data_IF_916192799695
#
_entry.id   IF_916192799695
#
_cell.length_a   1.000
_cell.length_b   1.000
_cell.length_c   1.000
_cell.angle_alpha   90.00
_cell.angle_beta   90.00
_cell.angle_gamma   90.00
#
_symmetry.space_group_name_H-M   'P 1'
#
loop_
_entity.id
_entity.type
_entity.pdbx_description
1 polymer ?
#
# COMPACT_ATOMS: atom_id res chain seq x y z
N UNK A 1 13.17 11.87 13.65
CA UNK A 1 13.21 11.12 12.51
C UNK A 1 12.65 12.13 11.33
N UNK A 2 13.25 11.95 10.20
CA UNK A 2 13.41 12.69 8.82
C UNK A 2 12.21 12.04 7.67
N UNK A 3 11.43 12.26 7.13
CA UNK A 3 10.23 11.37 5.94
C UNK A 3 10.23 12.60 5.33
N UNK A 4 9.78 11.86 3.97
CA UNK A 4 9.55 12.30 2.83
C UNK A 4 8.66 11.54 2.20
N UNK A 5 7.67 12.45 1.56
CA UNK A 5 6.94 11.62 0.60
C UNK A 5 6.98 12.19 -0.86
N UNK A 6 6.98 10.97 -1.96
CA UNK A 6 7.00 12.04 -3.25
C UNK A 6 5.45 11.60 -3.96
N UNK A 7 4.96 12.42 -4.74
CA UNK A 7 3.46 12.23 -4.54
C UNK A 7 3.91 13.00 -6.72
N UNK A 8 3.41 11.59 -6.73
CA UNK A 8 2.85 12.34 -8.63
C UNK A 8 2.00 11.42 -9.16
N UNK A 9 1.60 11.99 -10.07
CA UNK A 9 1.27 11.05 -11.43
C UNK A 9 1.48 9.86 -12.04
N UNK A 10 1.50 8.86 -11.76
CA UNK A 10 2.55 7.52 -13.28
C UNK A 10 1.57 7.33 -14.13
N UNK A 11 2.05 7.51 -15.41
CA UNK A 11 2.02 7.29 -16.50
C UNK A 11 1.55 5.57 -16.58
N UNK A 12 0.57 5.03 -16.87
CA UNK A 12 0.03 3.70 -16.71
C UNK A 12 0.98 2.89 -17.76
N UNK A 13 2.01 2.15 -17.36
CA UNK A 13 2.70 1.06 -17.98
C UNK A 13 4.02 1.72 -18.39
N UNK A 14 4.00 3.19 -18.27
CA UNK A 14 5.39 3.60 -18.47
C UNK A 14 6.30 3.86 -17.43
N UNK A 15 6.77 2.41 -16.95
CA UNK A 15 8.01 2.70 -15.86
C UNK A 15 9.03 3.20 -15.67
N UNK A 16 9.48 3.24 -16.32
CA UNK A 16 10.71 3.83 -17.12
C UNK A 16 10.78 5.84 -16.85
N UNK A 17 9.91 6.22 -17.45
CA UNK A 17 9.52 7.52 -17.34
C UNK A 17 8.81 7.94 -15.84
N UNK A 18 8.34 7.14 -15.58
CA UNK A 18 7.98 7.44 -14.05
C UNK A 18 9.22 7.51 -13.24
N UNK A 19 9.73 6.17 -13.16
CA UNK A 19 10.46 6.25 -12.20
C UNK A 19 11.85 7.45 -12.53
N UNK A 20 12.16 7.81 -14.05
CA UNK A 20 12.60 9.17 -14.30
C UNK A 20 12.24 10.42 -13.06
N UNK A 21 11.02 10.79 -13.06
CA UNK A 21 10.19 11.39 -12.41
C UNK A 21 10.33 11.69 -11.17
N UNK A 22 10.21 10.57 -10.12
CA UNK A 22 11.25 10.56 -9.44
C UNK A 22 12.57 10.96 -9.01
N UNK A 23 13.01 10.18 -10.03
CA UNK A 23 14.31 10.68 -9.80
C UNK A 23 14.63 12.46 -10.07
N UNK A 24 14.34 12.63 -10.57
CA UNK A 24 14.08 14.22 -10.99
C UNK A 24 13.74 15.42 -9.54
N UNK A 25 12.76 14.63 -9.10
CA UNK A 25 11.82 15.12 -8.07
C UNK A 25 12.80 15.26 -6.25
N UNK A 26 13.70 13.90 -6.42
CA UNK A 26 14.53 13.37 -5.32
C UNK A 26 16.03 13.85 -5.51
N UNK A 27 15.93 14.61 -6.50
CA UNK A 27 17.38 15.19 -6.72
C UNK A 27 18.22 16.11 -5.33
N UNK A 28 17.75 16.27 -4.88
CA UNK A 28 18.01 17.59 -3.87
C UNK A 28 17.72 16.92 -2.32
N UNK A 29 17.45 15.74 -2.39
CA UNK A 29 16.54 15.16 -0.99
C UNK A 29 17.53 14.56 -0.68
N UNK A 30 17.10 15.16 0.87
CA UNK A 30 17.91 13.52 2.33
C UNK A 30 16.99 13.58 2.93
N UNK A 31 16.55 12.03 3.25
CA UNK A 31 15.69 11.12 4.03
C UNK A 31 14.68 9.92 3.28
N UNK A 32 13.93 9.65 3.62
CA UNK A 32 13.47 8.57 3.46
C UNK A 32 12.36 8.75 2.22
N UNK A 33 12.29 7.83 1.43
CA UNK A 33 11.65 8.28 0.06
C UNK A 33 10.19 7.14 0.12
N UNK A 34 9.23 7.71 -0.44
CA UNK A 34 8.19 6.69 -0.60
C UNK A 34 7.66 7.10 -2.35
N UNK A 35 6.96 6.01 -2.94
CA UNK A 35 6.90 5.98 -4.39
C UNK A 35 5.84 4.66 -4.64
N UNK A 36 5.10 5.59 -5.58
CA UNK A 36 3.97 4.68 -6.18
C UNK A 36 3.64 4.05 -7.81
N UNK A 37 3.05 2.97 -8.11
CA UNK A 37 3.51 2.56 -9.36
C UNK A 37 2.46 2.85 -10.63
N UNK A 38 1.78 3.21 -9.93
CA UNK A 38 -0.04 3.21 -10.91
C UNK A 38 -0.52 2.00 -10.62
N UNK A 39 -2.10 1.46 -10.95
CA UNK A 39 -2.60 0.54 -10.36
C UNK A 39 -4.20 0.24 -11.11
N UNK A 40 -4.60 0.94 -12.12
CA UNK A 40 -5.74 0.43 -12.88
C UNK A 40 -5.43 -0.14 -13.69
N UNK A 41 -5.22 -1.51 -13.67
CA UNK A 41 -5.48 -2.60 -14.85
C UNK A 41 -6.60 -3.33 -15.36
N UNK A 42 -7.22 -3.43 -16.07
CA UNK A 42 -8.55 -4.28 -16.38
C UNK A 42 -8.61 -5.67 -16.26
N UNK A 43 -7.01 -6.32 -16.72
CA UNK A 43 -6.99 -7.80 -16.03
C UNK A 43 -5.50 -8.31 -15.25
N UNK A 44 -5.15 -9.04 -15.24
CA UNK A 44 -3.83 -9.63 -15.29
C UNK A 44 -2.95 -10.04 -16.48
N UNK A 45 -3.28 -9.91 -17.78
CA UNK A 45 -2.78 -9.92 -18.66
C UNK A 45 -2.16 -8.72 -19.31
N UNK A 46 -3.14 -7.41 -18.88
CA UNK A 46 -2.56 -6.23 -19.44
C UNK A 46 -1.72 -5.69 -18.10
N UNK A 47 -1.55 -6.39 -16.74
CA UNK A 47 -0.33 -5.90 -15.92
C UNK A 47 0.83 -6.94 -16.01
N UNK A 48 0.91 -7.82 -16.42
CA UNK A 48 1.57 -8.93 -16.72
C UNK A 48 2.90 -8.47 -16.96
N UNK A 49 2.83 -7.59 -18.13
CA UNK A 49 4.66 -7.58 -18.58
C UNK A 49 5.21 -6.28 -17.53
N UNK A 50 4.45 -5.75 -16.11
CA UNK A 50 5.23 -4.49 -15.59
C UNK A 50 5.27 -5.59 -14.51
N UNK A 51 4.91 -7.07 -14.04
CA UNK A 51 4.88 -7.26 -12.31
C UNK A 51 6.85 -7.82 -12.54
N UNK A 52 7.05 -7.38 -11.31
CA UNK A 52 8.39 -7.49 -10.55
C UNK A 52 8.54 -8.82 -10.02
N UNK A 53 9.35 -9.28 -9.79
CA UNK A 53 10.22 -10.56 -8.66
C UNK A 53 11.70 -9.89 -8.25
N UNK A 54 11.01 -8.60 -6.88
CA UNK A 54 12.08 -8.52 -6.11
C UNK A 54 13.14 -9.39 -5.44
N UNK A 55 12.59 -10.91 -5.35
CA UNK A 55 13.17 -11.59 -4.47
C UNK A 55 14.75 -12.14 -5.34
N UNK A 56 14.83 -12.00 -6.87
CA UNK A 56 14.89 -12.40 -7.71
C UNK A 56 16.41 -11.11 -8.25
N UNK A 57 15.91 -9.83 -7.47
CA UNK A 57 16.77 -8.53 -7.66
C UNK A 57 16.07 -7.85 -9.13
N UNK A 58 15.47 -8.47 -9.94
CA UNK A 58 14.42 -8.06 -11.14
C UNK A 58 13.55 -6.88 -10.52
N UNK A 59 13.47 -5.80 -11.49
CA UNK A 59 12.22 -4.84 -11.02
C UNK A 59 12.75 -3.62 -11.34
N UNK A 60 12.30 -3.02 -12.29
CA UNK A 60 12.20 -0.96 -12.24
C UNK A 60 12.24 -0.41 -10.80
N UNK A 61 11.20 -0.80 -10.59
CA UNK A 61 11.24 -0.33 -9.03
C UNK A 61 11.89 -0.99 -7.87
N UNK A 62 12.17 -1.84 -7.76
CA UNK A 62 13.69 -2.27 -6.59
C UNK A 62 14.75 -1.93 -6.81
N UNK A 63 15.07 -1.55 -8.44
CA UNK A 63 16.10 -0.78 -9.22
C UNK A 63 16.05 0.61 -8.53
N UNK A 64 15.27 0.93 -9.10
CA UNK A 64 15.12 3.06 -8.14
C UNK A 64 14.92 2.78 -6.70
N UNK A 65 14.14 2.19 -6.04
CA UNK A 65 14.11 2.01 -4.18
C UNK A 65 15.85 1.97 -4.27
N UNK A 66 16.24 1.06 -4.87
CA UNK A 66 17.84 0.44 -4.36
C UNK A 66 18.85 1.86 -4.52
N UNK A 67 18.66 2.29 -5.79
CA UNK A 67 19.37 3.28 -5.97
C UNK A 67 19.29 4.68 -4.43
N UNK A 68 18.01 4.82 -4.88
CA UNK A 68 17.18 6.07 -4.16
C UNK A 68 17.57 5.74 -2.54
N UNK A 69 17.52 4.63 -1.97
CA UNK A 69 18.18 4.42 -0.57
C UNK A 69 19.55 5.00 -0.59
N UNK A 70 20.84 3.95 -1.46
CA UNK A 70 21.86 4.05 -1.50
C UNK A 70 22.19 5.68 -1.78
N UNK A 71 21.91 6.51 -2.29
CA UNK A 71 22.28 7.60 -2.96
C UNK A 71 21.56 8.62 -1.39
N UNK A 72 20.69 8.63 -0.70
CA UNK A 72 20.10 9.21 -0.16
C UNK A 72 20.14 8.65 1.32
N UNK A 73 20.71 7.58 1.67
CA UNK A 73 21.28 7.02 3.11
C UNK A 73 19.95 7.02 3.98
N UNK A 74 18.88 6.23 3.54
CA UNK A 74 17.76 6.18 4.25
C UNK A 74 16.70 4.50 3.61
N UNK A 75 16.01 5.11 4.51
CA UNK A 75 15.06 3.68 3.76
C UNK A 75 13.84 4.41 2.93
N UNK A 76 13.83 3.28 2.19
CA UNK A 76 12.99 3.73 0.89
C UNK A 76 11.80 2.69 0.98
N UNK A 77 10.29 3.33 1.09
CA UNK A 77 8.89 2.21 0.90
C UNK A 77 8.57 2.34 -0.38
N UNK A 78 8.56 1.27 -1.29
CA UNK A 78 7.53 1.68 -2.60
C UNK A 78 6.57 0.51 -3.08
N UNK A 79 5.47 0.91 -3.32
CA UNK A 79 4.81 0.38 -3.96
C UNK A 79 4.85 -0.07 -5.50
N UNK A 80 4.42 -1.51 -5.59
CA UNK A 80 4.65 -1.89 -6.86
C UNK A 80 3.90 -3.12 -7.17
N UNK A 81 3.88 -3.95 -8.81
CA UNK A 81 2.75 -4.75 -8.79
C UNK A 81 3.96 -6.52 -8.54
N UNK A 82 3.67 -7.04 -7.36
CA UNK A 82 4.82 -8.47 -7.31
C UNK A 82 4.09 -9.70 -8.22
N UNK A 83 5.25 -10.41 -8.62
CA UNK A 83 4.56 -11.29 -9.30
C UNK A 83 4.62 -12.43 -7.64
N UNK A 84 3.45 -13.56 -8.54
CA UNK A 84 3.02 -14.64 -7.34
C UNK A 84 3.96 -15.75 -7.75
N UNK A 85 5.91 -15.84 -7.59
CA UNK A 85 6.59 -16.48 -7.87
C UNK A 85 6.46 -17.50 -6.37
N UNK A 86 7.16 -18.79 -6.95
CA UNK A 86 7.33 -19.71 -5.80
C UNK A 86 7.66 -19.28 -4.16
N UNK A 87 8.59 -18.35 -4.36
CA UNK A 87 9.42 -17.63 -3.06
C UNK A 87 8.50 -16.69 -2.89
N UNK A 88 7.60 -16.00 -3.42
CA UNK A 88 6.69 -14.94 -2.90
C UNK A 88 5.83 -16.28 -1.98
N UNK A 89 5.24 -16.77 -2.66
CA UNK A 89 3.89 -17.60 -2.17
C UNK A 89 4.44 -18.42 -1.17
N UNK A 90 5.93 -18.99 -0.42
CA UNK A 90 6.70 -19.35 0.33
C UNK A 90 6.92 -18.16 1.61
N UNK A 91 6.96 -16.85 1.05
CA UNK A 91 6.98 -16.05 1.89
C UNK A 91 5.34 -15.42 2.87
N UNK A 92 4.39 -15.96 1.53
CA UNK A 92 2.89 -15.44 2.26
C UNK A 92 3.02 -16.54 3.68
N UNK A 93 3.53 -17.98 3.46
CA UNK A 93 3.06 -18.98 4.28
C UNK A 93 3.74 -18.34 5.98
N UNK A 94 5.10 -18.53 5.67
CA UNK A 94 5.93 -18.87 6.79
C UNK A 94 6.07 -17.43 7.85
N UNK A 95 5.34 -15.99 7.38
CA UNK A 95 5.50 -14.79 8.41
C UNK A 95 4.41 -15.10 9.10
N UNK A 96 4.14 -14.53 10.34
CA UNK A 96 3.16 -14.44 11.40
C UNK A 96 2.41 -13.47 10.87
N UNK A 97 1.29 -13.21 9.80
CA UNK A 97 0.21 -12.18 9.63
C UNK A 97 -0.64 -12.31 10.40
N UNK A 98 -1.38 -11.11 10.44
CA UNK A 98 -2.44 -10.98 11.59
C UNK A 98 -3.40 -10.61 10.42
N UNK A 99 -4.02 -12.03 10.22
CA UNK A 99 -5.30 -11.77 9.12
C UNK A 99 -6.16 -11.27 9.75
N UNK A 100 -6.90 -10.22 9.66
CA UNK A 100 -7.97 -9.71 10.13
C UNK A 100 -9.63 -9.77 9.23
N UNK A 101 -9.67 -10.10 8.51
CA UNK A 101 -10.75 -11.06 7.65
C UNK A 101 -11.38 -11.55 8.71
N UNK A 102 -12.89 -11.59 8.84
CA UNK A 102 -13.99 -12.38 9.64
C UNK A 102 -13.64 -13.88 8.67
N UNK A 103 -13.63 -14.73 9.58
CA UNK A 103 -13.42 -16.33 9.48
C UNK A 103 -14.91 -16.16 8.38
N UNK A 104 -14.91 -16.82 7.38
CA UNK A 104 -16.20 -17.28 6.47
C UNK A 104 -17.38 -18.29 7.36
N UNK A 105 -17.03 -19.02 8.20
CA UNK A 105 -17.76 -19.73 8.41
C UNK A 105 -19.13 -19.02 9.36
N UNK A 106 -18.94 -17.63 9.76
CA UNK A 106 -20.29 -16.90 10.12
C UNK A 106 -20.99 -16.82 9.44
N UNK A 107 -20.62 -17.05 8.27
CA UNK A 107 -21.96 -16.60 6.64
C UNK A 107 -22.03 -17.75 6.40
N UNK A 108 -23.08 -18.72 7.14
CA UNK A 108 -23.39 -19.86 6.12
C UNK A 108 -24.48 -19.85 4.71
N UNK A 109 -23.88 -19.63 3.47
CA UNK A 109 -24.72 -19.62 2.70
C UNK A 109 -24.30 -19.21 1.27
N UNK A 110 -22.70 -18.51 0.92
CA UNK A 110 -21.94 -18.43 -0.06
C UNK A 110 -21.05 -19.16 -0.68
N UNK A 111 -21.62 -19.59 -2.13
CA UNK A 111 -21.29 -20.54 -2.77
C UNK A 111 -19.46 -19.84 -2.87
N UNK A 112 -18.80 -21.17 -2.60
CA UNK A 112 -16.96 -21.01 -3.09
C UNK A 112 -16.51 -20.91 -4.24
N UNK A 113 -16.23 -19.47 -4.67
CA UNK A 113 -15.93 -19.61 -5.60
C UNK A 113 -14.34 -19.68 -5.45
N UNK A 114 -13.75 -20.70 -6.55
CA UNK A 114 -12.09 -21.00 -6.08
C UNK A 114 -11.54 -19.51 -6.33
N UNK A 115 -10.86 -19.99 -5.70
CA UNK A 115 -9.31 -18.94 -5.70
C UNK A 115 -9.14 -19.36 -6.77
N UNK A 116 -8.87 -18.24 -7.66
CA UNK A 116 -7.82 -17.75 -9.02
C UNK A 116 -6.71 -18.24 -8.40
N UNK A 117 -6.00 -18.79 -9.12
CA UNK A 117 -4.24 -19.17 -9.13
C UNK A 117 -3.89 -17.94 -8.71
N UNK A 118 -3.02 -17.80 -7.72
CA UNK A 118 -2.53 -16.71 -7.32
C UNK A 118 -1.21 -15.86 -8.06
N UNK A 119 -1.66 -14.94 -8.81
CA UNK A 119 -0.99 -14.91 -10.09
C UNK A 119 0.20 -13.39 -9.59
N UNK A 120 -0.88 -12.35 -8.51
CA UNK A 120 0.36 -11.36 -8.75
C UNK A 120 -0.27 -10.67 -7.41
N UNK A 121 -0.03 -10.01 -6.82
CA UNK A 121 0.19 -9.08 -5.42
C UNK A 121 0.20 -7.63 -5.84
N UNK A 122 -0.68 -6.65 -4.99
CA UNK A 122 -0.94 -5.03 -5.08
C UNK A 122 0.75 -5.41 -3.64
N UNK A 123 1.31 -4.54 -3.76
CA UNK A 123 2.35 -5.15 -2.54
C UNK A 123 3.10 -3.71 -2.63
N UNK A 124 4.07 -3.39 -1.64
CA UNK A 124 5.15 -2.42 -0.93
C UNK A 124 6.65 -3.17 -0.64
N UNK A 125 7.51 -2.69 -1.06
CA UNK A 125 9.18 -3.37 -0.71
C UNK A 125 9.20 -2.19 0.23
N UNK A 126 10.18 -2.67 1.59
CA UNK A 126 11.10 -1.64 2.26
C UNK A 126 12.75 -2.24 1.87
N UNK A 127 13.08 -0.89 1.45
CA UNK A 127 14.73 -1.30 1.14
C UNK A 127 15.51 -0.07 2.57
N UNK A 128 16.64 -0.85 2.44
CA UNK A 128 17.14 -0.37 3.91
C UNK A 128 18.72 0.39 2.66
N UNK A 129 19.04 1.42 3.77
CA UNK A 129 19.78 2.54 3.17
C UNK A 129 21.09 1.89 2.38
N UNK A 130 21.23 0.88 2.46
CA UNK A 130 22.65 0.18 1.84
C UNK A 130 21.63 -0.66 0.53
N UNK A 131 20.87 -0.41 0.01
CA UNK A 131 19.99 -0.37 -1.19
C UNK A 131 19.29 -2.27 -0.86
N UNK A 132 19.70 -2.57 -0.13
CA UNK A 132 19.21 -4.47 0.31
C UNK A 132 17.57 -4.32 0.22
N UNK A 133 17.07 -5.11 -0.34
CA UNK A 133 15.37 -5.53 0.16
C UNK A 133 15.23 -6.09 1.54
N UNK A 134 14.52 -5.59 2.32
CA UNK A 134 14.31 -5.91 3.47
C UNK A 134 13.38 -6.98 3.75
N UNK A 135 11.84 -5.89 3.14
CA UNK A 135 10.59 -6.88 3.52
C UNK A 135 9.77 -6.24 1.99
N UNK A 136 8.91 -7.53 1.60
CA UNK A 136 7.38 -7.12 1.03
C UNK A 136 6.02 -7.01 2.04
N UNK A 137 5.48 -6.43 1.56
CA UNK A 137 4.02 -6.75 2.25
C UNK A 137 3.27 -6.40 0.92
N UNK A 138 1.97 -7.12 1.30
CA UNK A 138 1.04 -7.43 0.32
C UNK A 138 -0.36 -6.46 0.74
N UNK A 139 -0.74 -5.82 0.11
CA UNK A 139 -2.07 -5.16 0.25
C UNK A 139 -3.07 -6.25 1.24
N UNK A 140 -3.72 -6.51 2.23
CA UNK A 140 -4.37 -7.04 2.64
C UNK A 140 -5.99 -7.25 2.19
N UNK A 141 -6.72 -5.93 2.00
CA UNK A 141 -7.49 -5.54 1.87
C UNK A 141 -7.65 -5.08 0.20
N UNK A 142 -8.53 -5.81 -0.64
CA UNK A 142 -7.94 -5.13 -2.26
C UNK A 142 -9.03 -3.74 -2.55
N UNK A 143 -9.31 -3.20 -3.23
CA UNK A 143 -9.81 -2.27 -4.05
C UNK A 143 -10.76 -3.11 -5.43
N UNK A 144 -12.02 -2.54 -5.89
CA UNK A 144 -12.49 -3.13 -7.13
C UNK A 144 -11.32 -3.05 -8.16
N UNK A 145 -10.65 -2.00 -8.29
CA UNK A 145 -9.30 -2.19 -9.33
C UNK A 145 -8.44 -3.21 -9.23
N UNK A 146 -8.21 -3.39 -7.81
CA UNK A 146 -6.85 -4.48 -7.48
C UNK A 146 -7.39 -6.17 -8.06
N UNK A 147 -9.00 -6.49 -8.04
CA UNK A 147 -9.27 -7.42 -8.27
C UNK A 147 -9.24 -8.22 -9.06
N UNK A 148 -9.20 -7.88 -10.44
CA UNK A 148 -9.32 -7.95 -11.74
C UNK A 148 -7.93 -8.34 -12.00
N UNK A 149 -6.72 -7.96 -11.23
CA UNK A 149 -5.46 -8.44 -11.41
C UNK A 149 -4.73 -9.05 -10.24
N UNK A 150 -5.15 -8.56 -9.26
CA UNK A 150 -4.07 -8.92 -7.91
C UNK A 150 -4.92 -9.96 -6.82
N UNK A 151 -4.11 -10.82 -5.57
CA UNK A 151 -4.70 -11.78 -4.69
C UNK A 151 -4.54 -10.80 -3.43
N UNK A 152 -5.17 -10.91 -2.46
CA UNK A 152 -4.83 -11.01 -1.18
C UNK A 152 -4.01 -11.49 -0.59
N UNK A 153 -3.28 -10.32 0.24
CA UNK A 153 -2.19 -10.24 1.07
C UNK A 153 -2.65 -10.99 2.24
N UNK A 154 -1.68 -12.20 2.90
CA UNK A 154 -2.38 -13.10 3.94
C UNK A 154 -2.46 -11.92 5.37
N UNK A 155 -2.30 -11.22 5.47
CA UNK A 155 -2.48 -10.08 6.72
C UNK A 155 -1.53 -8.64 6.94
N UNK A 156 -1.90 -8.12 8.01
CA UNK A 156 -1.25 -6.87 8.00
C UNK A 156 -0.08 -7.66 9.37
N UNK A 157 1.39 -7.09 8.91
CA UNK A 157 2.58 -7.53 9.16
C UNK A 157 3.45 -6.39 9.59
N UNK A 158 4.70 -5.88 10.37
CA UNK A 158 5.40 -5.30 11.30
C UNK A 158 6.23 -5.49 11.53
N UNK A 159 7.98 -5.09 11.24
CA UNK A 159 9.27 -5.68 11.49
C UNK A 159 9.80 -4.33 12.63
N UNK A 160 10.81 -4.56 13.22
CA UNK A 160 11.55 -4.02 13.99
C UNK A 160 12.57 -3.55 13.15
N UNK A 161 12.37 -2.02 12.99
CA UNK A 161 13.68 -1.54 11.97
C UNK A 161 14.70 -0.44 13.02
N UNK A 162 15.63 -0.77 13.14
CA UNK A 162 17.03 0.09 14.04
C UNK A 162 16.81 1.69 13.14
N UNK A 163 16.46 2.29 14.49
CA UNK A 163 16.50 3.97 14.04
C UNK A 163 15.34 4.41 14.15
N UNK A 164 13.66 3.23 13.08
CA UNK A 164 12.29 3.78 13.00
C UNK A 164 11.68 3.28 14.13
N UNK A 165 12.24 2.35 14.88
CA UNK A 165 11.35 1.55 15.73
C UNK A 165 10.16 0.34 14.89
N UNK A 166 8.85 0.17 15.61
CA UNK A 166 8.31 -1.19 14.86
C UNK A 166 7.46 -0.38 14.17
N UNK A 167 7.80 -0.87 12.31
CA UNK A 167 6.97 -0.48 11.34
C UNK A 167 6.34 -1.23 10.84
N UNK A 168 5.19 -0.52 10.15
CA UNK A 168 3.94 -1.55 9.74
C UNK A 168 4.02 -0.61 8.33
N UNK A 169 3.66 -1.47 7.29
CA UNK A 169 3.15 -0.48 5.99
C UNK A 169 2.22 -1.88 5.87
N UNK A 170 0.74 -0.45 5.40
CA UNK A 170 -0.12 -1.03 4.54
C UNK A 170 -0.69 -0.14 3.68
N UNK A 171 -1.59 -0.31 2.58
CA UNK A 171 -1.82 -0.25 1.18
C UNK A 171 -3.04 -0.09 1.23
N UNK A 172 -3.49 1.65 1.21
CA UNK A 172 -4.62 2.20 0.59
C UNK A 172 -5.98 1.65 1.18
N UNK A 173 -6.36 0.78 0.65
CA UNK A 173 -7.67 0.07 1.12
C UNK A 173 -7.40 -0.74 2.47
N UNK A 174 -6.24 -0.69 2.59
CA UNK A 174 -6.13 -1.71 4.13
C UNK A 174 -6.57 -0.39 5.33
N UNK A 175 -6.79 0.60 5.01
CA UNK A 175 -7.02 1.52 6.04
C UNK A 175 -8.88 0.94 6.30
N UNK A 176 -9.31 0.77 5.30
CA UNK A 176 -10.82 0.38 4.96
C UNK A 176 -11.17 -1.43 5.40
N UNK A 177 -12.29 -1.44 5.47
CA UNK A 177 -12.87 -2.84 6.30
C UNK A 177 -12.78 -4.05 5.35
N UNK A 178 -12.35 -5.26 6.08
CA UNK A 178 -12.49 -6.48 5.45
C UNK A 178 -14.13 -6.88 5.63
N UNK A 179 -14.72 -6.48 4.28
CA UNK A 179 -15.76 -7.43 3.64
C UNK A 179 -15.59 -8.52 2.90
N UNK A 180 -16.75 -9.47 2.99
CA UNK A 180 -16.34 -11.09 1.69
C UNK A 180 -16.55 -10.74 0.55
N UNK A 181 -15.79 -10.27 -0.29
CA UNK A 181 -15.64 -9.80 -1.44
C UNK A 181 -17.25 -10.62 -2.01
N UNK A 182 -17.87 -9.76 -2.99
CA UNK A 182 -19.19 -10.25 -3.56
C UNK A 182 -19.87 -9.33 -3.85
N UNK A 183 -19.69 -8.31 -4.74
CA UNK A 183 -20.51 -6.98 -5.22
C UNK A 183 -22.32 -6.78 -4.94
N UNK A 184 -22.44 -5.57 -4.93
CA UNK A 184 -22.00 -4.06 -5.48
C UNK A 184 -22.99 -3.21 -4.39
N UNK A 185 -22.08 -1.87 -4.21
CA UNK A 185 -22.50 -0.82 -3.36
C UNK A 185 -22.15 -0.78 -1.95
N UNK A 186 -20.88 -0.76 -1.81
CA UNK A 186 -20.80 0.21 -0.35
C UNK A 186 -22.12 0.68 0.39
N UNK A 187 -22.46 -0.24 1.42
CA UNK A 187 -23.45 -0.06 2.48
C UNK A 187 -22.37 0.15 3.60
N UNK A 188 -22.01 1.43 4.31
CA UNK A 188 -21.74 1.90 5.60
C UNK A 188 -22.22 1.45 6.70
N UNK A 189 -22.81 0.52 6.67
CA UNK A 189 -23.93 -0.06 7.58
C UNK A 189 -23.46 -1.37 8.84
N UNK A 190 -22.34 -1.84 8.53
CA UNK A 190 -21.25 -2.74 9.49
C UNK A 190 -21.03 -1.81 10.71
N UNK A 191 -20.88 -1.45 11.65
CA UNK A 191 -20.44 -0.83 12.69
C UNK A 191 -19.33 -0.36 12.46
N UNK A 192 -19.04 0.66 12.35
CA UNK A 192 -17.96 1.49 11.55
C UNK A 192 -16.59 1.90 12.62
N UNK A 193 -16.86 0.57 13.99
CA UNK A 193 -16.50 0.54 14.73
C UNK A 193 -15.00 -0.60 14.96
N UNK A 194 -14.48 -1.17 13.78
CA UNK A 194 -13.76 -2.09 14.15
C UNK A 194 -11.89 -1.67 13.75
N UNK A 195 -11.90 -0.43 13.02
CA UNK A 195 -10.75 -0.18 12.46
C UNK A 195 -9.65 -1.14 12.54
N UNK A 196 -9.75 -1.87 11.58
CA UNK A 196 -8.87 -3.26 11.41
C UNK A 196 -7.36 -2.78 12.07
N UNK A 197 -6.52 -2.29 10.24
CA UNK A 197 -5.41 -1.65 11.21
C UNK A 197 -5.02 -0.70 12.27
N UNK A 198 -5.74 0.28 12.56
CA UNK A 198 -5.66 0.83 13.73
C UNK A 198 -5.44 0.07 14.83
N UNK A 199 -6.69 -1.24 15.22
CA UNK A 199 -6.12 -1.92 16.37
C UNK A 199 -5.42 -2.85 15.92
N UNK A 200 -4.73 -3.51 15.14
CA UNK A 200 -3.45 -4.24 14.65
C UNK A 200 -2.58 -3.57 15.01
N UNK A 201 -2.49 -1.86 14.92
CA UNK A 201 -1.45 -1.02 15.06
C UNK A 201 -1.13 -0.62 16.17
N UNK A 202 -2.37 -0.48 17.06
CA UNK A 202 -2.42 -0.43 18.78
C UNK A 202 -1.57 -1.20 19.57
N UNK A 203 -2.29 -2.40 18.96
CA UNK A 203 -2.34 -4.23 19.76
C UNK A 203 -0.83 -4.49 19.71
N UNK A 204 -0.14 -4.22 18.49
CA UNK A 204 1.40 -4.49 18.19
C UNK A 204 2.11 -3.19 18.61
N UNK A 205 1.54 -2.37 19.21
CA UNK A 205 2.34 -0.80 19.57
C UNK A 205 2.79 -0.60 18.02
N UNK A 206 2.66 -0.53 17.29
CA UNK A 206 3.54 0.23 16.40
C UNK A 206 3.84 1.68 15.93
N UNK A 207 4.94 1.71 15.99
CA UNK A 207 6.18 3.25 16.27
C UNK A 207 5.67 4.52 15.44
N UNK A 208 5.58 3.80 13.71
CA UNK A 208 5.81 3.84 12.37
C UNK A 208 4.62 3.36 11.45
N UNK A 209 3.85 3.60 11.44
CA UNK A 209 2.85 3.47 9.60
C UNK A 209 3.03 4.19 9.09
N UNK A 210 3.28 3.29 7.49
CA UNK A 210 3.72 3.81 6.38
C UNK A 210 3.05 3.45 5.33
N UNK A 211 1.77 4.27 4.51
CA UNK A 211 1.06 4.02 3.91
C UNK A 211 1.34 4.30 2.11
N UNK A 212 1.85 4.01 1.09
CA UNK A 212 1.34 3.94 -0.49
C UNK A 212 -0.13 3.84 -0.67
N UNK A 213 -0.24 5.05 -1.09
CA UNK A 213 -1.96 5.43 -1.22
C UNK A 213 -2.01 5.88 -2.75
N UNK A 214 -3.28 5.85 -3.64
CA UNK A 214 -3.64 6.36 -4.40
C UNK A 214 -5.18 6.24 -4.43
N UNK A 215 -5.60 7.20 -3.21
CA UNK A 215 -7.14 7.75 -3.40
C UNK A 215 -7.61 7.96 -4.00
N UNK A 216 -8.53 8.27 -4.48
CA UNK A 216 -10.06 8.54 -4.63
C UNK A 216 -10.08 10.04 -4.39
N UNK A 217 -10.11 11.20 -5.44
CA UNK A 217 -11.02 12.54 -4.48
C UNK A 217 -12.44 12.16 -4.53
N UNK A 218 -13.11 12.62 -3.45
CA UNK A 218 -14.46 12.84 -3.49
C UNK A 218 -15.12 13.33 -4.36
N UNK A 219 -16.12 13.10 -4.92
CA UNK A 219 -16.66 13.64 -6.35
C UNK A 219 -17.44 15.04 -6.49
N UNK A 220 -17.58 15.48 -5.70
CA UNK A 220 -17.28 17.37 -5.39
C UNK A 220 -16.27 17.78 -5.22
N UNK A 221 -15.06 17.27 -5.46
CA UNK A 221 -13.93 18.10 -5.82
C UNK A 221 -13.16 17.52 -6.46
N UNK A 222 -13.41 16.63 -7.51
CA UNK A 222 -13.03 16.33 -8.88
C UNK A 222 -12.87 17.45 -9.89
N UNK A 223 -14.39 17.86 -9.99
CA UNK A 223 -14.52 19.28 -11.17
C UNK A 223 -13.10 20.56 -10.72
N UNK A 224 -13.32 20.57 -9.55
CA UNK A 224 -12.46 21.78 -9.21
C UNK A 224 -11.09 21.60 -8.89
N UNK A 225 -10.93 19.96 -9.07
CA UNK A 225 -9.08 19.49 -9.44
C UNK A 225 -8.90 19.49 -11.01
N UNK A 226 -9.74 19.60 -11.85
CA UNK A 226 -9.79 18.91 -12.89
C UNK A 226 -9.41 20.13 -13.58
N UNK A 227 -10.62 21.32 -12.72
CA UNK A 227 -10.09 22.81 -13.68
C UNK A 227 -8.73 23.59 -13.07
N UNK A 228 -8.13 22.87 -12.22
CA UNK A 228 -7.21 23.37 -12.26
C UNK A 228 -7.18 24.20 -10.81
N UNK A 229 -8.28 24.60 -10.15
CA UNK A 229 -8.63 26.08 -9.19
C UNK A 229 -7.81 25.82 -8.44
N UNK A 230 -8.30 24.99 -7.61
CA UNK A 230 -7.13 24.59 -6.51
C UNK A 230 -6.06 23.28 -6.43
N UNK A 231 -5.85 22.94 -7.49
CA UNK A 231 -4.99 22.09 -7.93
C UNK A 231 -3.67 21.60 -6.77
N UNK A 232 -3.45 22.58 -5.56
CA UNK A 232 -2.62 22.89 -4.56
C UNK A 232 -2.70 22.29 -3.56
N UNK A 233 -4.24 22.78 -3.15
CA UNK A 233 -4.69 22.84 -1.64
C UNK A 233 -5.29 21.24 -1.47
N UNK A 234 -4.83 20.47 -0.18
CA UNK A 234 -5.07 19.23 -0.14
C UNK A 234 -6.65 19.41 0.03
N UNK A 235 -7.34 17.86 -0.25
CA UNK A 235 -8.39 17.11 0.46
C UNK A 235 -8.89 17.33 1.89
N UNK A 236 -9.63 18.48 2.31
CA UNK A 236 -9.20 18.04 3.72
C UNK A 236 -10.75 17.27 4.22
N UNK A 237 -11.91 16.78 3.40
CA UNK A 237 -12.24 16.05 3.63
C UNK A 237 -11.60 14.63 3.70
N UNK A 238 -10.86 14.28 2.74
CA UNK A 238 -10.03 13.07 2.99
C UNK A 238 -9.08 13.10 3.92
N UNK A 239 -8.82 14.14 4.30
CA UNK A 239 -7.72 13.93 5.31
C UNK A 239 -8.35 13.59 6.54
N UNK A 240 -9.73 14.34 7.19
CA UNK A 240 -10.47 13.99 7.96
C UNK A 240 -10.96 12.69 8.08
N UNK A 241 -11.62 12.05 7.37
CA UNK A 241 -11.48 10.52 6.80
C UNK A 241 -10.59 9.70 7.36
N UNK A 242 -9.62 10.24 6.57
CA UNK A 242 -8.53 9.34 7.06
C UNK A 242 -8.23 9.56 8.49
N UNK A 243 -7.76 10.48 9.10
CA UNK A 243 -7.74 10.84 10.51
C UNK A 243 -8.48 9.90 11.56
N UNK A 244 -9.99 10.17 11.12
CA UNK A 244 -11.27 9.57 12.00
C UNK A 244 -10.51 8.07 11.82
N UNK A 245 -10.38 7.42 11.02
CA UNK A 245 -9.73 6.20 10.88
C UNK A 245 -9.21 5.83 12.12
N UNK A 246 -8.18 6.55 12.62
CA UNK A 246 -6.81 6.47 13.16
C UNK A 246 -7.14 6.65 14.92
N UNK A 247 -7.89 7.26 14.99
CA UNK A 247 -8.37 8.33 16.33
C UNK A 247 -8.69 7.88 17.78
N UNK A 248 -9.55 6.60 17.46
CA UNK A 248 -9.99 5.77 18.39
C UNK A 248 -9.05 5.33 19.41
N UNK A 249 -7.64 5.02 18.99
CA UNK A 249 -7.21 4.48 19.83
C UNK A 249 -5.99 5.17 20.78
N UNK A 250 -6.33 5.24 21.96
CA UNK A 250 -5.68 5.04 23.54
C UNK A 250 -3.98 6.05 23.41
N UNK A 251 -3.25 5.02 22.24
CA UNK A 251 -2.00 5.38 21.57
C UNK A 251 -1.77 5.13 20.22
N UNK A 252 -2.50 6.62 19.77
CA UNK A 252 -1.83 6.17 18.10
C UNK A 252 -0.58 6.43 17.59
N UNK A 253 -0.26 5.63 16.84
CA UNK A 253 1.51 5.33 16.88
C UNK A 253 2.11 7.15 16.81
N UNK A 254 3.45 6.54 17.62
CA UNK A 254 4.11 8.22 17.50
C UNK A 254 4.49 8.60 16.49
N UNK A 255 3.97 8.15 15.29
CA UNK A 255 4.36 8.95 14.09
C UNK A 255 3.39 7.87 13.34
N UNK A 256 1.93 8.16 13.31
CA UNK A 256 1.29 7.87 12.04
C UNK A 256 1.83 8.68 10.39
N UNK A 257 1.93 7.71 9.51
CA UNK A 257 2.87 8.54 8.49
C UNK A 257 2.06 8.28 7.08
N UNK A 258 0.79 9.49 7.09
CA UNK A 258 -0.30 9.37 6.64
C UNK A 258 -0.09 11.25 6.07
N UNK A 259 -0.60 11.59 5.14
CA UNK A 259 -1.26 11.32 3.67
C UNK A 259 -0.73 12.52 2.56
N UNK A 260 -0.86 12.07 1.41
CA UNK A 260 -1.23 12.86 0.36
C UNK A 260 -1.58 12.65 -0.59
N UNK A 261 -2.69 12.72 -0.84
CA UNK A 261 -3.44 12.90 -2.54
C UNK A 261 -2.97 13.94 -3.62
#
# INVERSE_FOLDING_TARGET
>A
MRIACVQYAPELGHVAQNAERVRKMTSTYVGTVRTDAGYMFESLDEIAPILEDPYAGEGATMALASELARRIQCHVVAGFPERATPRALEKLQTQSQHDARIARDEVTGLVHLPRVARQAFNAAMLVAPDGTLVKIFRKHFLYEADTTWADEGGGFEYLDVPGLGRLCVAICMDLNRALPSLTPAYTLESEFSRYELATFCEQHRIDCLVMPMNWLLPEEEIEAHQAQTNAKDPSISTINYWASSEVRTARSPRHCLCWLV
#
